data_IF_795198164035
#
_entry.id   IF_795198164035
#
_cell.length_a   1.000
_cell.length_b   1.000
_cell.length_c   1.000
_cell.angle_alpha   90.00
_cell.angle_beta   90.00
_cell.angle_gamma   90.00
#
_symmetry.space_group_name_H-M   'P 1'
#
loop_
_entity.id
_entity.type
_entity.pdbx_description
1 polymer ?
#
# COMPACT_ATOMS: atom_id res chain seq x y z
N UNK A 1 -26.25 5.56 -77.63
CA UNK A 1 -26.42 6.74 -77.88
C UNK A 1 -27.26 6.98 -76.31
N UNK A 2 -28.58 5.88 -76.14
CA UNK A 2 -29.45 6.22 -75.33
C UNK A 2 -29.08 6.04 -73.98
N UNK A 3 -28.46 4.84 -73.55
CA UNK A 3 -28.20 4.28 -72.66
C UNK A 3 -27.26 4.93 -71.67
N UNK A 4 -26.23 5.85 -72.66
CA UNK A 4 -25.57 6.97 -72.17
C UNK A 4 -26.28 8.23 -71.48
N UNK A 5 -27.78 8.57 -71.91
CA UNK A 5 -28.45 9.07 -71.59
C UNK A 5 -28.98 8.91 -70.25
N UNK A 6 -29.71 7.53 -70.29
CA UNK A 6 -30.38 7.59 -69.32
C UNK A 6 -29.74 7.00 -68.19
N UNK A 7 -28.77 6.96 -67.86
CA UNK A 7 -27.26 6.91 -66.58
C UNK A 7 -27.21 8.32 -66.33
N UNK A 8 -26.97 9.32 -67.04
CA UNK A 8 -26.95 10.79 -66.79
C UNK A 8 -28.37 11.44 -66.42
N UNK A 9 -29.49 10.95 -66.39
CA UNK A 9 -30.48 11.36 -66.15
C UNK A 9 -31.33 11.08 -64.73
N UNK A 10 -30.85 9.66 -64.66
CA UNK A 10 -30.77 8.73 -63.36
C UNK A 10 -29.55 9.36 -62.15
N UNK A 11 -28.37 9.60 -62.94
CA UNK A 11 -27.72 10.36 -61.51
C UNK A 11 -28.26 11.71 -61.18
N UNK A 12 -28.69 12.81 -62.28
CA UNK A 12 -29.18 13.62 -62.37
C UNK A 12 -30.43 13.76 -61.06
N UNK A 13 -31.57 12.61 -61.37
CA UNK A 13 -32.41 12.33 -60.31
C UNK A 13 -32.26 11.96 -59.13
N UNK A 14 -31.31 10.84 -58.55
CA UNK A 14 -30.80 10.91 -56.98
C UNK A 14 -30.18 11.98 -56.81
N UNK A 15 -29.27 12.76 -57.84
CA UNK A 15 -28.73 14.01 -57.01
C UNK A 15 -29.85 15.05 -56.89
N UNK A 16 -30.78 15.36 -57.41
CA UNK A 16 -31.55 16.41 -56.90
C UNK A 16 -32.69 15.92 -55.75
N UNK A 17 -32.95 14.27 -56.05
CA UNK A 17 -33.89 14.10 -54.52
C UNK A 17 -32.81 14.07 -53.31
N UNK A 18 -31.36 14.12 -53.46
CA UNK A 18 -30.96 14.04 -52.77
C UNK A 18 -30.63 15.38 -51.91
N UNK A 19 -30.75 16.85 -52.69
CA UNK A 19 -30.45 17.79 -52.28
C UNK A 19 -31.57 18.19 -51.84
N UNK A 20 -33.31 18.30 -52.26
CA UNK A 20 -34.28 18.12 -51.84
C UNK A 20 -34.70 17.41 -50.51
N UNK A 21 -34.23 16.55 -49.87
CA UNK A 21 -34.24 15.84 -48.66
C UNK A 21 -32.82 16.40 -47.98
N UNK A 22 -31.57 16.90 -48.13
CA UNK A 22 -30.89 17.61 -47.48
C UNK A 22 -31.40 19.06 -46.84
N UNK A 23 -32.18 19.91 -48.21
CA UNK A 23 -33.01 21.46 -47.84
C UNK A 23 -33.81 21.21 -46.44
N UNK A 24 -34.33 20.04 -46.88
CA UNK A 24 -36.18 18.91 -45.71
C UNK A 24 -35.20 19.14 -44.49
N UNK A 25 -34.02 19.10 -44.47
CA UNK A 25 -33.65 18.94 -43.01
C UNK A 25 -32.62 19.74 -42.19
N UNK A 26 -32.40 20.68 -43.01
CA UNK A 26 -32.15 22.04 -42.78
C UNK A 26 -33.16 22.80 -42.15
N UNK A 27 -34.25 23.10 -43.42
CA UNK A 27 -35.38 23.45 -42.47
C UNK A 27 -35.78 23.12 -41.06
N UNK A 28 -35.88 22.16 -40.87
CA UNK A 28 -36.53 21.57 -40.19
C UNK A 28 -35.25 21.76 -38.60
N UNK A 29 -34.23 21.86 -38.48
CA UNK A 29 -33.17 22.03 -37.37
C UNK A 29 -33.23 23.75 -37.73
N UNK A 30 -33.36 24.52 -38.72
CA UNK A 30 -33.57 26.04 -38.40
C UNK A 30 -34.66 26.30 -37.64
N UNK A 31 -35.97 25.55 -37.90
CA UNK A 31 -37.35 26.04 -37.35
C UNK A 31 -37.17 25.58 -35.67
N UNK A 32 -36.33 24.31 -35.95
CA UNK A 32 -36.43 23.87 -34.09
C UNK A 32 -35.34 24.47 -33.28
N UNK A 33 -34.41 25.15 -33.77
CA UNK A 33 -33.44 25.73 -32.90
C UNK A 33 -33.49 27.18 -32.67
N UNK A 34 -34.70 27.57 -33.35
CA UNK A 34 -34.46 29.01 -33.07
C UNK A 34 -35.27 29.64 -32.34
N UNK A 35 -36.35 29.24 -31.80
CA UNK A 35 -37.39 29.38 -30.72
C UNK A 35 -37.14 28.86 -29.86
N UNK A 36 -37.64 27.54 -29.28
CA UNK A 36 -37.79 27.21 -28.07
C UNK A 36 -36.20 27.09 -27.28
N UNK A 37 -35.10 26.69 -28.42
CA UNK A 37 -33.85 26.70 -27.40
C UNK A 37 -33.64 28.14 -26.71
N UNK A 38 -33.52 29.50 -27.75
CA UNK A 38 -33.51 30.48 -27.47
C UNK A 38 -34.16 30.89 -25.98
N UNK A 39 -35.71 30.87 -25.55
CA UNK A 39 -36.10 31.10 -24.56
C UNK A 39 -35.51 30.06 -23.22
N UNK A 40 -35.32 28.91 -23.75
CA UNK A 40 -34.84 27.97 -22.52
C UNK A 40 -33.63 28.41 -22.04
N UNK A 41 -32.47 28.76 -23.22
CA UNK A 41 -31.06 29.44 -22.69
C UNK A 41 -31.36 30.58 -21.88
N UNK A 42 -32.17 31.75 -22.27
CA UNK A 42 -32.36 32.78 -21.72
C UNK A 42 -32.84 32.27 -20.13
N UNK A 43 -33.86 31.80 -19.90
CA UNK A 43 -34.35 31.31 -18.32
C UNK A 43 -33.42 30.72 -17.81
N UNK A 44 -32.44 29.57 -18.26
CA UNK A 44 -31.23 28.67 -17.40
C UNK A 44 -30.53 30.12 -17.15
N UNK A 45 -30.35 31.41 -17.87
CA UNK A 45 -29.32 32.22 -17.43
C UNK A 45 -29.48 33.17 -16.77
N UNK A 46 -30.86 33.17 -16.79
CA UNK A 46 -31.63 34.11 -15.31
C UNK A 46 -31.59 33.30 -14.17
N UNK A 47 -31.70 31.78 -13.91
CA UNK A 47 -31.40 31.17 -12.92
C UNK A 47 -30.00 31.02 -12.36
N UNK A 48 -29.16 31.39 -13.28
CA UNK A 48 -27.97 31.04 -12.73
C UNK A 48 -27.46 32.34 -11.97
N UNK A 49 -27.85 33.63 -12.58
CA UNK A 49 -27.47 35.16 -12.36
C UNK A 49 -28.29 34.83 -10.92
N UNK A 50 -30.00 34.41 -10.45
CA UNK A 50 -30.45 34.60 -9.73
C UNK A 50 -29.37 33.84 -8.43
N UNK A 51 -29.06 32.34 -8.68
CA UNK A 51 -28.40 31.30 -7.81
C UNK A 51 -26.96 32.09 -7.53
N UNK A 52 -26.75 32.80 -8.56
CA UNK A 52 -24.84 33.66 -8.28
C UNK A 52 -25.28 34.81 -7.08
N UNK A 53 -25.98 35.40 -7.54
CA UNK A 53 -26.82 36.55 -6.45
C UNK A 53 -27.27 35.84 -5.33
N UNK A 54 -27.60 34.96 -4.83
CA UNK A 54 -27.89 34.51 -4.02
C UNK A 54 -26.72 33.77 -2.90
N UNK A 55 -25.97 33.44 -3.61
CA UNK A 55 -24.72 32.72 -3.34
C UNK A 55 -23.50 33.93 -2.27
N UNK A 56 -23.90 35.03 -3.42
CA UNK A 56 -22.89 36.50 -3.13
C UNK A 56 -23.73 37.40 -2.10
N UNK A 57 -25.36 36.75 -2.15
CA UNK A 57 -25.78 37.65 -1.02
C UNK A 57 -25.98 37.02 0.14
N UNK A 58 -25.86 35.47 1.07
CA UNK A 58 -25.70 35.01 1.50
C UNK A 58 -24.71 34.86 2.36
N UNK A 59 -23.27 35.38 1.47
CA UNK A 59 -22.10 35.69 2.71
C UNK A 59 -22.51 37.03 3.37
N UNK A 60 -22.39 37.08 4.58
CA UNK A 60 -22.44 38.00 5.37
C UNK A 60 -21.48 39.37 5.34
N UNK A 61 -21.74 40.43 4.15
CA UNK A 61 -21.05 41.31 4.34
C UNK A 61 -20.32 42.44 5.73
N UNK A 62 -19.32 41.10 5.56
CA UNK A 62 -18.26 41.88 6.65
C UNK A 62 -16.77 41.86 6.02
N UNK A 63 -16.24 42.49 5.94
CA UNK A 63 -14.46 43.10 5.40
C UNK A 63 -13.86 42.32 5.67
N UNK A 64 -13.35 41.62 5.14
CA UNK A 64 -12.36 40.52 5.28
C UNK A 64 -11.85 39.53 4.00
N UNK A 65 -11.36 39.79 3.28
CA UNK A 65 -11.00 39.54 2.18
C UNK A 65 -9.35 38.64 1.84
N UNK A 66 -9.13 38.72 3.46
CA UNK A 66 -7.89 37.67 3.66
C UNK A 66 -8.85 36.41 4.37
N UNK A 67 -10.00 36.07 4.96
CA UNK A 67 -9.98 35.31 5.73
C UNK A 67 -10.50 33.70 5.05
N UNK A 68 -10.44 33.59 3.71
CA UNK A 68 -11.18 32.69 2.87
C UNK A 68 -9.98 31.85 2.18
N UNK A 69 -8.89 32.98 2.13
CA UNK A 69 -7.45 31.94 1.62
C UNK A 69 -6.84 31.41 3.22
N UNK A 70 -7.18 32.09 4.27
CA UNK A 70 -6.90 31.79 5.91
C UNK A 70 -7.74 30.64 6.44
N UNK A 71 -8.82 30.38 6.02
CA UNK A 71 -10.03 28.94 6.01
C UNK A 71 -9.17 27.82 4.71
N UNK A 72 -9.13 27.73 3.88
CA UNK A 72 -8.70 26.97 3.07
C UNK A 72 -7.43 26.50 3.61
N UNK A 73 -5.97 27.25 3.91
CA UNK A 73 -4.75 27.31 4.40
C UNK A 73 -5.42 26.20 5.99
N UNK A 74 -6.23 26.91 6.71
CA UNK A 74 -6.14 26.10 8.40
C UNK A 74 -7.20 24.31 8.10
N UNK A 75 -7.79 24.28 6.91
CA UNK A 75 -8.52 23.21 6.42
C UNK A 75 -6.97 22.18 6.23
N UNK A 76 -6.16 22.78 5.24
CA UNK A 76 -5.29 21.85 5.01
C UNK A 76 -4.61 21.26 6.22
N UNK A 77 -4.08 22.18 6.77
CA UNK A 77 -3.26 21.70 8.12
C UNK A 77 -4.07 20.88 9.16
N UNK A 78 -5.11 21.10 9.08
CA UNK A 78 -6.03 20.22 9.72
C UNK A 78 -6.09 18.70 9.42
N UNK A 79 -6.25 18.76 7.79
CA UNK A 79 -5.98 17.78 7.31
C UNK A 79 -4.46 16.75 7.59
N UNK A 80 -3.77 17.51 7.45
CA UNK A 80 -2.19 17.10 7.53
C UNK A 80 -1.58 16.67 9.24
N UNK A 81 -2.30 17.56 9.84
CA UNK A 81 -2.42 16.67 11.65
C UNK A 81 -3.66 16.03 11.36
N UNK A 82 -4.59 15.63 10.83
CA UNK A 82 -5.09 14.17 11.28
C UNK A 82 -4.22 13.36 10.89
N UNK A 83 -3.77 13.34 9.50
CA UNK A 83 -2.90 12.50 8.56
C UNK A 83 -1.88 11.78 9.35
N UNK A 84 -0.75 12.49 10.23
CA UNK A 84 -0.15 12.90 11.11
C UNK A 84 -0.02 11.92 12.34
N UNK A 85 -1.54 12.28 12.84
CA UNK A 85 -1.96 11.92 14.02
C UNK A 85 -2.75 10.14 14.10
N UNK A 86 -3.20 9.79 12.57
CA UNK A 86 -3.34 8.34 12.38
C UNK A 86 -2.17 7.71 11.74
N UNK A 87 -1.15 8.27 11.47
CA UNK A 87 0.12 7.61 11.00
C UNK A 87 0.83 7.66 12.51
N UNK A 88 0.76 8.50 13.57
CA UNK A 88 1.73 8.37 14.81
C UNK A 88 0.67 6.80 15.44
N UNK A 89 -0.29 7.16 15.38
CA UNK A 89 -1.52 5.81 16.25
C UNK A 89 -1.01 4.80 15.46
N UNK A 90 -0.62 4.53 13.96
CA UNK A 90 -0.12 3.32 13.90
C UNK A 90 1.03 2.62 13.53
N UNK A 91 1.67 3.81 13.85
CA UNK A 91 3.53 3.63 14.56
C UNK A 91 3.31 2.90 15.48
N UNK A 92 2.74 3.77 16.85
CA UNK A 92 2.43 3.46 17.94
C UNK A 92 2.35 1.72 17.98
N UNK A 93 1.38 1.55 17.89
CA UNK A 93 0.22 0.01 17.40
C UNK A 93 1.64 -1.20 16.43
N UNK A 94 2.56 -0.54 15.87
CA UNK A 94 3.23 -1.35 15.32
C UNK A 94 4.45 -1.22 16.41
N UNK A 95 4.97 -0.49 16.93
CA UNK A 95 5.92 -0.58 17.85
C UNK A 95 5.90 -1.57 19.11
N UNK A 96 4.32 -1.65 19.37
CA UNK A 96 3.75 -2.69 20.81
C UNK A 96 3.87 -3.78 20.41
N UNK A 97 3.50 -3.78 18.89
CA UNK A 97 3.68 -5.03 18.16
C UNK A 97 5.18 -5.75 18.06
N UNK A 98 5.68 -4.99 17.98
CA UNK A 98 7.43 -5.48 17.88
C UNK A 98 8.01 -5.67 19.16
N UNK A 99 7.60 -4.94 20.23
CA UNK A 99 8.48 -5.41 21.95
C UNK A 99 7.11 -6.44 22.40
N UNK A 100 6.28 -6.62 21.48
CA UNK A 100 5.57 -7.94 22.03
C UNK A 100 6.36 -9.38 21.23
N UNK A 101 6.78 -9.42 20.27
CA UNK A 101 7.22 -10.11 19.24
C UNK A 101 8.65 -10.28 20.38
N UNK A 102 9.27 -9.40 20.67
CA UNK A 102 10.71 -9.40 20.62
C UNK A 102 11.03 -10.07 22.58
N UNK A 103 9.68 -10.09 23.17
CA UNK A 103 9.56 -10.23 24.39
C UNK A 103 8.88 -12.13 24.09
N UNK A 104 8.35 -12.63 23.29
CA UNK A 104 7.43 -13.71 22.67
C UNK A 104 9.01 -14.33 22.63
N UNK A 105 10.12 -14.12 21.51
CA UNK A 105 11.76 -14.65 21.49
C UNK A 105 12.29 -14.67 22.46
N UNK A 106 12.17 -13.68 23.38
CA UNK A 106 13.01 -13.96 24.50
C UNK A 106 12.28 -15.12 25.19
N UNK A 107 11.04 -15.42 25.99
CA UNK A 107 10.58 -16.36 26.59
C UNK A 107 10.95 -17.58 25.46
N UNK A 108 10.48 -18.06 24.54
CA UNK A 108 10.99 -19.39 23.75
C UNK A 108 12.95 -19.23 23.83
N UNK A 109 13.44 -18.45 23.38
CA UNK A 109 14.69 -18.40 24.11
C UNK A 109 14.94 -19.26 25.54
N UNK A 110 14.37 -18.73 26.63
CA UNK A 110 14.36 -19.10 27.49
C UNK A 110 14.23 -21.04 28.11
N UNK A 111 12.95 -20.97 27.24
CA UNK A 111 12.24 -22.21 27.67
C UNK A 111 13.37 -23.38 26.97
N UNK A 112 13.85 -22.95 25.57
CA UNK A 112 14.83 -23.95 24.74
C UNK A 112 15.83 -23.95 25.62
N UNK A 113 16.52 -22.87 26.46
CA UNK A 113 17.50 -22.29 27.26
C UNK A 113 17.58 -24.15 28.35
N UNK A 114 16.05 -23.87 29.36
CA UNK A 114 15.85 -24.32 30.51
C UNK A 114 15.84 -26.07 30.07
N UNK A 115 15.19 -26.46 28.68
CA UNK A 115 14.96 -27.55 28.03
C UNK A 115 16.24 -28.13 27.73
N UNK A 116 17.49 -27.58 27.12
CA UNK A 116 18.51 -28.18 26.70
C UNK A 116 19.32 -28.28 28.19
N UNK A 117 19.33 -27.42 29.30
CA UNK A 117 19.72 -27.75 30.73
C UNK A 117 19.30 -29.24 31.34
N UNK A 118 17.96 -29.05 31.57
CA UNK A 118 17.23 -30.63 31.67
C UNK A 118 17.64 -31.59 31.08
N UNK A 119 17.66 -31.72 29.38
CA UNK A 119 18.20 -32.59 29.02
C UNK A 119 19.96 -32.98 29.29
N UNK A 120 20.64 -32.01 29.39
CA UNK A 120 22.09 -32.30 29.80
C UNK A 120 22.07 -32.68 31.44
N UNK A 121 20.87 -32.52 32.15
CA UNK A 121 21.40 -32.74 33.59
C UNK A 121 20.78 -34.22 33.46
N UNK A 122 19.48 -34.67 32.91
CA UNK A 122 19.25 -36.13 32.79
C UNK A 122 20.17 -36.87 32.26
N UNK A 123 21.18 -36.34 31.37
CA UNK A 123 22.20 -36.81 30.48
C UNK A 123 23.33 -37.28 31.74
N UNK A 124 23.59 -36.73 32.64
CA UNK A 124 24.87 -36.48 33.23
C UNK A 124 24.97 -38.35 34.07
N UNK A 125 26.58 -38.12 33.64
CA UNK A 125 26.89 -39.65 34.31
C UNK A 125 26.55 -39.40 35.93
N UNK A 126 26.01 -40.00 36.51
CA UNK A 126 25.78 -40.24 37.79
C UNK A 126 24.40 -40.45 38.39
N UNK A 127 23.70 -40.31 37.66
CA UNK A 127 22.08 -40.01 37.71
C UNK A 127 21.33 -41.44 37.11
N UNK A 128 21.50 -41.97 38.55
CA UNK A 128 21.43 -43.56 38.18
C UNK A 128 19.70 -44.39 38.48
N UNK A 129 18.84 -43.54 38.13
CA UNK A 129 17.70 -43.21 38.20
C UNK A 129 16.62 -43.52 36.38
N UNK A 130 17.62 -43.38 35.17
CA UNK A 130 17.32 -44.03 34.19
C UNK A 130 18.45 -43.91 32.84
N UNK A 131 19.00 -45.00 32.89
CA UNK A 131 19.34 -45.94 32.12
C UNK A 131 19.04 -46.82 31.47
N UNK A 132 17.37 -46.80 31.18
CA UNK A 132 16.51 -47.82 30.58
C UNK A 132 17.65 -47.87 29.10
N UNK A 133 18.74 -48.73 29.40
CA UNK A 133 18.92 -49.05 27.62
C UNK A 133 17.53 -49.96 27.27
N UNK A 134 16.89 -49.17 26.40
CA UNK A 134 15.81 -49.70 25.64
C UNK A 134 16.87 -50.29 24.25
N UNK A 135 17.71 -51.51 24.58
CA UNK A 135 17.96 -52.33 23.65
C UNK A 135 16.81 -52.70 23.15
N UNK A 136 16.87 -52.98 21.46
CA UNK A 136 15.54 -53.27 20.61
C UNK A 136 15.17 -54.51 20.95
N UNK A 137 13.81 -54.17 20.92
CA UNK A 137 12.41 -54.83 22.00
C UNK A 137 12.54 -56.25 21.46
N UNK A 138 12.92 -56.99 22.66
CA UNK A 138 13.41 -58.79 22.37
C UNK A 138 12.13 -58.91 21.37
N UNK A 139 12.88 -59.83 20.33
CA UNK A 139 11.66 -60.59 19.49
C UNK A 139 10.91 -61.11 20.46
N UNK A 140 9.34 -61.29 19.94
CA UNK A 140 8.44 -62.02 20.56
C UNK A 140 8.13 -63.35 20.59
N UNK A 141 9.04 -64.05 21.50
CA UNK A 141 9.12 -64.91 21.82
C UNK A 141 8.75 -65.03 23.32
N UNK A 142 7.69 -64.83 23.93
CA UNK A 142 7.15 -66.27 25.01
C UNK A 142 8.23 -66.46 25.87
N UNK A 143 8.31 -65.98 27.11
CA UNK A 143 8.86 -66.50 28.28
C UNK A 143 7.71 -65.62 29.03
N UNK A 144 6.91 -66.81 30.29
CA UNK A 144 6.03 -66.29 31.31
C UNK A 144 6.84 -65.34 31.97
N UNK A 145 6.70 -64.10 32.34
CA UNK A 145 7.32 -63.38 33.34
C UNK A 145 6.64 -63.54 35.12
N UNK A 146 7.44 -63.58 36.08
CA UNK A 146 7.24 -64.00 37.19
C UNK A 146 6.26 -63.10 38.01
N UNK A 147 5.14 -63.59 38.51
CA UNK A 147 4.26 -62.69 39.78
C UNK A 147 5.49 -62.01 40.29
N UNK A 148 5.29 -60.85 40.46
CA UNK A 148 6.27 -60.07 41.29
C UNK A 148 4.60 -59.69 42.15
N UNK A 149 4.67 -60.08 43.43
CA UNK A 149 3.20 -59.53 44.44
C UNK A 149 3.79 -58.18 44.63
N UNK A 150 3.53 -57.17 44.14
CA UNK A 150 3.63 -56.00 44.72
C UNK A 150 3.45 -55.91 46.57
N UNK A 151 4.93 -55.46 46.81
CA UNK A 151 4.89 -55.43 48.67
C UNK A 151 4.19 -54.10 48.85
N UNK A 152 3.07 -54.31 50.45
CA UNK A 152 2.22 -53.49 50.80
C UNK A 152 2.60 -52.76 50.48
N UNK A 153 2.69 -51.28 50.42
CA UNK A 153 2.97 -50.33 50.49
C UNK A 153 2.08 -49.96 51.77
N UNK A 154 2.75 -49.24 52.78
CA UNK A 154 2.13 -48.63 54.18
C UNK A 154 0.80 -48.04 53.93
N UNK A 155 -0.20 -48.42 54.51
CA UNK A 155 -1.53 -47.73 54.45
C UNK A 155 -1.54 -46.34 55.56
N UNK A 156 -0.93 -45.50 54.55
CA UNK A 156 -1.19 -43.82 55.23
C UNK A 156 -3.14 -43.27 55.05
N UNK A 157 -3.74 -44.53 55.39
CA UNK A 157 -5.28 -43.89 54.93
C UNK A 157 -5.25 -42.92 55.85
N UNK A 158 -5.33 -41.42 55.77
CA UNK A 158 -5.61 -40.16 56.14
C UNK A 158 -5.84 -38.87 55.51
N UNK A 159 -4.88 -38.57 54.39
CA UNK A 159 -4.42 -37.32 53.67
C UNK A 159 -4.79 -37.27 52.56
N UNK A 160 -4.97 -38.49 51.68
CA UNK A 160 -5.08 -38.21 50.53
C UNK A 160 -7.11 -36.96 49.55
N UNK A 161 -7.85 -37.41 50.90
CA UNK A 161 -8.72 -36.65 50.18
C UNK A 161 -8.47 -35.06 50.14
N UNK A 162 -7.61 -34.72 50.20
CA UNK A 162 -7.49 -33.20 50.63
C UNK A 162 -6.81 -33.27 49.10
N UNK A 163 -5.57 -33.80 48.62
CA UNK A 163 -5.00 -33.64 47.30
C UNK A 163 -6.21 -33.59 46.21
N UNK A 164 -6.73 -34.81 46.22
CA UNK A 164 -7.80 -34.92 45.39
C UNK A 164 -8.57 -33.76 44.93
N UNK A 165 -9.52 -33.22 45.89
CA UNK A 165 -9.96 -31.84 45.93
C UNK A 165 -8.96 -30.71 45.24
N UNK A 166 -7.96 -30.83 45.58
CA UNK A 166 -6.68 -29.96 44.95
C UNK A 166 -7.01 -29.90 43.61
N UNK A 167 -6.77 -31.26 42.50
CA UNK A 167 -6.52 -31.40 41.28
C UNK A 167 -7.97 -31.21 40.49
N UNK A 168 -9.40 -31.46 41.30
CA UNK A 168 -10.75 -31.29 40.74
C UNK A 168 -10.51 -29.95 40.76
N UNK A 169 -10.35 -28.66 41.51
CA UNK A 169 -10.21 -27.58 41.49
C UNK A 169 -9.54 -27.10 40.30
N UNK A 170 -8.03 -27.64 40.46
CA UNK A 170 -7.39 -26.79 39.50
C UNK A 170 -7.97 -26.86 37.86
N UNK A 171 -8.46 -28.44 37.80
CA UNK A 171 -9.18 -28.65 36.56
C UNK A 171 -10.63 -28.01 35.95
N UNK A 172 -11.20 -27.55 37.52
CA UNK A 172 -12.32 -26.96 37.53
C UNK A 172 -12.13 -24.87 36.73
N UNK A 173 -11.20 -24.87 37.59
CA UNK A 173 -10.27 -23.38 37.03
C UNK A 173 -9.93 -23.42 35.68
N UNK A 174 -9.10 -24.44 35.13
CA UNK A 174 -8.33 -24.68 33.51
C UNK A 174 -10.02 -24.35 32.64
N UNK A 175 -10.62 -25.44 33.04
CA UNK A 175 -11.69 -25.22 32.32
C UNK A 175 -12.59 -24.28 31.66
N UNK A 176 -13.00 -23.66 33.52
CA UNK A 176 -13.40 -21.87 33.51
C UNK A 176 -12.33 -21.21 32.40
N UNK A 177 -10.99 -21.11 32.71
CA UNK A 177 -10.15 -19.70 31.73
C UNK A 177 -10.39 -20.69 30.28
N UNK A 178 -10.66 -21.66 30.24
CA UNK A 178 -10.50 -22.38 28.80
C UNK A 178 -12.01 -21.85 27.82
N UNK A 179 -13.15 -21.69 28.74
CA UNK A 179 -13.86 -21.58 28.51
C UNK A 179 -14.50 -19.28 27.74
N UNK A 180 -13.85 -19.27 28.60
CA UNK A 180 -12.81 -17.78 29.01
C UNK A 180 -12.51 -17.48 27.75
N UNK A 181 -11.57 -17.60 27.47
CA UNK A 181 -10.73 -17.77 26.57
C UNK A 181 -11.41 -17.51 24.75
N UNK A 182 -12.30 -18.97 25.17
CA UNK A 182 -12.93 -19.06 23.86
C UNK A 182 -14.26 -18.24 23.05
N UNK A 183 -15.01 -17.99 24.27
CA UNK A 183 -15.57 -16.88 24.46
C UNK A 183 -15.30 -15.40 23.91
N UNK A 184 -14.03 -15.54 24.82
CA UNK A 184 -13.45 -14.18 24.00
C UNK A 184 -12.92 -13.91 22.43
N UNK A 185 -12.24 -15.30 22.01
CA UNK A 185 -11.79 -15.25 20.79
C UNK A 185 -13.06 -14.98 19.62
N UNK A 186 -14.34 -15.71 19.69
CA UNK A 186 -15.33 -15.63 19.32
C UNK A 186 -15.95 -14.04 19.04
N UNK A 187 -15.59 -13.45 20.17
CA UNK A 187 -16.96 -12.51 20.73
C UNK A 187 -15.22 -11.60 19.55
N UNK A 188 -14.12 -11.33 19.95
CA UNK A 188 -13.16 -11.01 18.87
C UNK A 188 -13.68 -11.20 17.60
N UNK A 189 -13.82 -12.27 17.07
CA UNK A 189 -14.27 -12.59 15.61
C UNK A 189 -15.36 -11.82 14.95
N UNK A 190 -16.63 -11.67 15.90
CA UNK A 190 -17.46 -11.50 15.36
C UNK A 190 -17.27 -9.77 15.18
N UNK A 191 -16.31 -8.93 16.27
CA UNK A 191 -16.25 -7.60 16.13
C UNK A 191 -15.26 -7.43 15.07
N UNK A 192 -14.34 -8.14 14.33
CA UNK A 192 -13.84 -7.90 13.33
C UNK A 192 -14.38 -7.91 11.77
N UNK A 193 -15.80 -9.49 11.80
CA UNK A 193 -16.54 -9.61 10.76
C UNK A 193 -17.56 -8.12 10.98
N UNK A 194 -17.80 -7.66 11.92
CA UNK A 194 -18.47 -6.43 12.05
C UNK A 194 -17.64 -5.01 11.19
N UNK A 195 -16.69 -4.98 11.61
CA UNK A 195 -15.83 -3.72 11.22
C UNK A 195 -15.13 -3.91 9.47
N UNK A 196 -15.35 -5.20 9.28
CA UNK A 196 -15.05 -5.15 7.66
C UNK A 196 -16.38 -5.19 6.91
N UNK A 197 -17.78 -5.68 7.76
CA UNK A 197 -18.10 -5.42 6.77
C UNK A 197 -18.84 -3.33 6.76
N UNK A 198 -18.37 -2.98 7.92
CA UNK A 198 -18.98 -1.08 7.86
C UNK A 198 -17.29 -0.75 6.97
N UNK A 199 -16.66 -1.71 6.88
CA UNK A 199 -15.27 -0.66 5.78
C UNK A 199 -15.73 -1.08 4.42
N UNK A 200 -16.39 -2.53 4.16
CA UNK A 200 -17.19 -2.88 2.81
C UNK A 200 -18.23 -1.41 2.48
N UNK A 201 -19.01 -1.55 3.19
CA UNK A 201 -20.07 -0.36 3.11
C UNK A 201 -19.71 1.05 2.91
N UNK A 202 -18.53 1.36 3.40
CA UNK A 202 -17.94 2.42 3.44
C UNK A 202 -16.93 2.62 2.43
N UNK A 203 -16.69 1.82 1.57
CA UNK A 203 -16.24 1.35 0.29
C UNK A 203 -16.75 1.80 -0.94
N UNK A 204 -17.87 1.18 -0.81
CA UNK A 204 -19.09 0.91 -1.92
C UNK A 204 -19.92 1.94 -1.79
N UNK A 205 -20.22 3.22 -0.99
CA UNK A 205 -20.54 4.05 -0.46
C UNK A 205 -19.32 5.44 -1.30
N UNK A 206 -18.41 5.35 -0.92
CA UNK A 206 -17.58 5.97 -1.45
C UNK A 206 -17.01 5.29 -3.20
N UNK A 207 -17.13 4.22 -3.84
CA UNK A 207 -17.36 3.93 -5.05
C UNK A 207 -18.92 4.35 -5.35
N UNK A 208 -19.89 4.31 -5.54
CA UNK A 208 -20.92 5.13 -5.86
C UNK A 208 -20.63 6.04 -5.94
N UNK A 209 -20.58 7.10 -5.23
CA UNK A 209 -20.44 8.80 -5.14
C UNK A 209 -19.02 9.11 -6.31
N UNK A 210 -18.38 8.57 -6.45
CA UNK A 210 -17.19 8.65 -7.51
C UNK A 210 -17.75 8.44 -8.82
N UNK A 211 -18.38 7.18 -9.10
CA UNK A 211 -19.17 6.89 -10.32
C UNK A 211 -20.50 8.24 -10.29
N UNK A 212 -21.15 8.38 -9.42
CA UNK A 212 -21.83 9.67 -9.47
C UNK A 212 -21.29 11.07 -9.91
N UNK A 213 -19.97 11.31 -9.79
CA UNK A 213 -19.11 13.03 -10.10
C UNK A 213 -18.72 12.45 -11.14
N UNK A 214 -18.20 11.17 -11.29
CA UNK A 214 -17.92 10.37 -13.01
C UNK A 214 -18.93 10.92 -14.01
N UNK A 215 -20.50 10.84 -13.84
CA UNK A 215 -21.56 10.73 -14.56
C UNK A 215 -21.88 12.73 -15.05
N UNK A 216 -21.51 13.02 -13.33
CA UNK A 216 -21.46 14.61 -13.75
C UNK A 216 -20.66 15.38 -14.67
N UNK A 217 -19.19 14.81 -14.65
CA UNK A 217 -18.42 15.19 -15.41
C UNK A 217 -18.17 15.10 -16.70
N UNK A 218 -18.82 13.84 -16.83
CA UNK A 218 -18.95 13.28 -18.40
C UNK A 218 -20.44 14.28 -19.32
N UNK A 219 -21.21 14.01 -18.39
CA UNK A 219 -22.20 14.92 -19.23
C UNK A 219 -22.01 16.72 -18.67
N UNK A 220 -20.84 17.14 -18.14
CA UNK A 220 -20.54 18.45 -18.32
C UNK A 220 -19.57 18.52 -19.57
N UNK A 221 -18.73 17.54 -20.12
CA UNK A 221 -18.46 17.15 -21.05
C UNK A 221 -18.86 17.52 -22.41
N UNK A 222 -19.76 16.50 -22.37
CA UNK A 222 -20.48 16.36 -23.10
C UNK A 222 -21.17 17.59 -23.62
N UNK A 223 -21.67 18.92 -23.02
CA UNK A 223 -21.98 20.06 -22.88
C UNK A 223 -21.90 21.55 -23.42
N UNK A 224 -19.84 20.70 -22.85
CA UNK A 224 -18.82 21.59 -23.52
C UNK A 224 -18.55 21.48 -25.01
N UNK A 225 -18.71 20.00 -25.56
CA UNK A 225 -18.44 20.16 -26.46
C UNK A 225 -19.80 20.88 -27.85
N UNK A 226 -20.50 20.48 -27.08
CA UNK A 226 -21.68 21.16 -28.31
C UNK A 226 -21.96 22.70 -28.55
N UNK A 227 -21.85 23.08 -27.38
CA UNK A 227 -21.71 24.59 -27.48
C UNK A 227 -20.41 25.56 -27.73
N UNK A 228 -19.02 24.41 -28.20
CA UNK A 228 -18.11 25.08 -28.57
C UNK A 228 -17.32 25.14 -29.78
N UNK A 229 -17.78 24.56 -30.91
CA UNK A 229 -17.49 24.67 -32.30
C UNK A 229 -17.52 25.83 -32.99
N UNK A 230 -18.38 27.33 -32.71
CA UNK A 230 -17.66 28.54 -32.98
C UNK A 230 -17.01 29.33 -32.74
N UNK A 231 -16.16 28.54 -31.44
CA UNK A 231 -14.96 29.53 -30.85
C UNK A 231 -13.41 30.10 -31.33
N UNK A 232 -13.08 31.16 -31.95
CA UNK A 232 -11.92 31.55 -32.81
C UNK A 232 -10.74 30.72 -32.17
N UNK A 233 -10.12 30.23 -33.10
CA UNK A 233 -8.70 29.93 -33.55
C UNK A 233 -7.22 30.34 -32.66
N UNK A 234 -8.17 31.08 -31.27
CA UNK A 234 -7.28 31.96 -30.20
C UNK A 234 -6.13 30.96 -29.60
N UNK A 235 -7.00 29.91 -29.31
CA UNK A 235 -6.15 29.49 -28.01
C UNK A 235 -4.98 28.51 -28.66
N UNK A 236 -5.85 27.71 -30.07
CA UNK A 236 -4.07 27.41 -30.58
C UNK A 236 -3.40 28.37 -31.24
N UNK A 237 -3.66 29.48 -31.15
CA UNK A 237 -2.65 30.40 -31.72
C UNK A 237 -1.81 30.63 -30.49
N UNK A 238 -2.73 30.91 -29.31
CA UNK A 238 -1.59 31.01 -27.61
C UNK A 238 -0.79 29.84 -27.34
N UNK A 239 -1.12 28.30 -27.81
CA UNK A 239 -0.22 27.53 -27.24
C UNK A 239 1.14 27.04 -28.26
N UNK A 240 -0.14 27.64 -29.79
CA UNK A 240 1.50 27.41 -30.82
C UNK A 240 2.33 28.79 -30.57
N UNK A 241 2.32 29.83 -30.04
CA UNK A 241 2.63 31.26 -29.77
C UNK A 241 3.92 30.60 -28.51
N UNK A 242 2.84 30.15 -27.28
CA UNK A 242 3.54 29.27 -26.05
C UNK A 242 4.99 28.59 -26.63
N UNK A 243 4.63 27.14 -27.39
CA UNK A 243 5.68 26.23 -27.95
C UNK A 243 6.98 26.98 -28.99
N UNK A 244 6.24 28.00 -29.16
CA UNK A 244 7.50 28.17 -30.27
C UNK A 244 8.32 29.23 -29.46
N UNK A 245 7.83 30.32 -27.99
CA UNK A 245 8.68 30.48 -27.58
C UNK A 245 9.61 29.81 -26.86
N UNK A 246 9.52 28.40 -26.53
CA UNK A 246 10.74 27.68 -25.92
C UNK A 246 11.72 27.10 -26.83
N UNK A 247 11.93 27.39 -28.41
CA UNK A 247 12.47 27.32 -29.02
C UNK A 247 13.81 27.72 -29.21
N UNK A 248 13.79 29.08 -28.77
CA UNK A 248 14.42 30.45 -28.62
C UNK A 248 15.23 30.44 -27.80
N UNK A 249 15.84 29.63 -26.99
CA UNK A 249 17.07 30.36 -25.83
C UNK A 249 18.06 28.74 -25.50
N UNK A 250 18.48 28.42 -26.09
CA UNK A 250 19.82 28.31 -26.34
C UNK A 250 20.91 29.13 -25.39
N UNK A 251 21.51 28.78 -23.97
CA UNK A 251 22.41 29.62 -23.43
C UNK A 251 21.93 30.52 -22.50
N UNK A 252 21.63 30.10 -21.35
CA UNK A 252 21.68 30.73 -20.41
C UNK A 252 20.79 31.23 -18.88
N UNK A 253 21.94 29.94 -17.85
CA UNK A 253 21.44 30.42 -16.42
C UNK A 253 20.25 29.18 -15.96
N UNK A 254 20.15 28.08 -15.56
CA UNK A 254 19.90 27.72 -14.69
C UNK A 254 19.34 28.01 -13.33
N UNK A 255 17.83 28.31 -13.28
CA UNK A 255 17.60 28.93 -11.92
C UNK A 255 17.14 26.93 -11.17
N UNK A 256 17.55 27.14 -10.17
CA UNK A 256 18.34 26.41 -9.02
C UNK A 256 16.55 26.50 -8.07
N UNK A 257 15.52 26.34 -8.52
CA UNK A 257 14.37 25.68 -7.89
C UNK A 257 13.95 24.79 -7.33
N UNK A 258 14.38 25.03 -5.60
CA UNK A 258 13.94 23.90 -4.51
C UNK A 258 12.79 23.22 -4.65
N UNK A 259 11.66 23.54 -5.65
CA UNK A 259 10.06 23.08 -6.31
C UNK A 259 10.58 21.58 -6.71
N UNK A 260 11.67 21.21 -7.09
CA UNK A 260 11.91 20.30 -7.83
C UNK A 260 11.72 18.77 -6.38
N UNK A 261 11.88 18.72 -5.48
CA UNK A 261 11.62 17.95 -4.39
C UNK A 261 10.23 16.86 -3.92
N UNK A 262 9.25 17.67 -4.24
CA UNK A 262 8.19 16.96 -3.93
C UNK A 262 7.96 16.56 -5.19
N UNK A 263 8.19 17.10 -6.46
CA UNK A 263 7.82 15.89 -7.88
C UNK A 263 8.67 15.10 -7.89
N UNK A 264 10.01 14.38 -7.31
CA UNK A 264 10.77 13.45 -7.35
C UNK A 264 10.59 12.46 -6.19
N UNK A 265 9.18 12.73 -5.22
CA UNK A 265 9.07 11.68 -4.31
C UNK A 265 7.99 11.10 -5.08
N UNK A 266 7.00 11.75 -6.35
CA UNK A 266 6.15 11.06 -6.93
C UNK A 266 6.49 10.00 -8.16
N UNK A 267 7.77 10.68 -8.30
CA UNK A 267 8.42 9.84 -9.64
C UNK A 267 9.30 8.78 -9.40
N UNK A 268 9.39 8.68 -8.05
CA UNK A 268 10.10 7.16 -7.34
C UNK A 268 9.11 6.44 -7.24
N UNK A 269 8.32 5.99 -6.35
CA UNK A 269 7.26 5.11 -6.55
C UNK A 269 6.91 4.55 -8.06
N UNK A 270 7.10 5.58 -8.43
CA UNK A 270 6.20 4.74 -10.52
C UNK A 270 7.30 4.32 -11.07
N UNK A 271 8.33 4.76 -10.80
CA UNK A 271 9.74 4.01 -10.68
C UNK A 271 10.13 2.62 -10.51
N UNK A 272 9.20 2.70 -9.45
CA UNK A 272 9.28 0.97 -8.11
C UNK A 272 8.25 0.36 -9.02
N UNK A 273 7.30 0.84 -9.19
CA UNK A 273 6.12 0.38 -10.02
C UNK A 273 6.38 -0.09 -11.22
N UNK A 274 6.98 0.22 -11.93
CA UNK A 274 7.70 0.08 -13.64
C UNK A 274 8.46 -0.81 -13.59
N UNK A 275 9.66 -0.72 -12.77
CA UNK A 275 10.62 -1.37 -12.29
C UNK A 275 9.86 -3.20 -11.58
N UNK A 276 9.05 -3.19 -11.05
CA UNK A 276 7.96 -4.36 -9.98
C UNK A 276 7.71 -5.39 -12.00
N UNK A 277 6.94 -3.98 -12.49
CA UNK A 277 6.03 -4.92 -14.20
C UNK A 277 6.91 -5.38 -14.96
N UNK A 278 8.16 -4.99 -15.02
CA UNK A 278 9.58 -5.37 -16.02
C UNK A 278 9.95 -6.53 -15.38
N UNK A 279 10.39 -6.77 -14.17
CA UNK A 279 10.87 -8.35 -13.65
C UNK A 279 9.61 -8.90 -13.28
N UNK A 280 8.05 -9.07 -13.58
CA UNK A 280 6.84 -9.66 -13.37
C UNK A 280 7.01 -10.77 -14.44
N UNK A 281 7.89 -10.40 -15.58
CA UNK A 281 7.71 -11.46 -16.76
C UNK A 281 8.91 -12.29 -16.47
N UNK A 282 9.56 -12.05 -16.01
CA UNK A 282 11.27 -12.96 -16.43
C UNK A 282 11.54 -13.91 -15.73
N UNK A 283 11.99 -14.78 -15.99
CA UNK A 283 11.98 -16.06 -16.07
C UNK A 283 13.38 -16.61 -14.34
N UNK A 284 13.75 -17.28 -13.83
CA UNK A 284 14.02 -17.36 -12.96
C UNK A 284 16.02 -16.89 -13.24
N UNK A 285 16.28 -17.73 -14.40
CA UNK A 285 17.30 -17.21 -14.97
C UNK A 285 18.17 -15.76 -15.57
N UNK A 286 17.03 -15.23 -15.66
CA UNK A 286 17.12 -13.59 -16.24
C UNK A 286 17.02 -12.75 -15.29
N UNK A 287 16.56 -13.23 -14.21
CA UNK A 287 16.21 -12.57 -12.80
C UNK A 287 17.91 -13.15 -12.03
N UNK A 288 18.40 -13.91 -12.04
CA UNK A 288 19.78 -14.13 -12.08
C UNK A 288 20.83 -13.34 -12.78
N UNK A 289 20.82 -13.20 -13.96
CA UNK A 289 21.84 -12.70 -14.99
C UNK A 289 21.87 -10.79 -14.25
N UNK A 290 20.81 -10.36 -13.96
CA UNK A 290 20.17 -9.14 -12.94
C UNK A 290 20.82 -8.78 -12.00
N UNK A 291 21.25 -9.98 -11.15
CA UNK A 291 21.64 -10.32 -9.66
C UNK A 291 22.98 -9.90 -9.73
N UNK A 292 23.56 -10.86 -10.90
CA UNK A 292 25.09 -10.50 -11.25
C UNK A 292 25.41 -9.17 -11.86
N UNK A 293 24.34 -9.22 -12.37
CA UNK A 293 24.80 -7.11 -12.86
C UNK A 293 24.52 -6.20 -11.66
N UNK A 294 23.82 -6.13 -11.22
CA UNK A 294 23.41 -5.39 -9.85
C UNK A 294 24.18 -5.40 -8.37
N UNK A 295 24.75 -6.74 -8.58
CA UNK A 295 25.35 -7.00 -6.94
C UNK A 295 24.86 -7.64 -5.81
N UNK A 296 23.48 -8.16 -6.28
CA UNK A 296 22.32 -8.62 -5.05
C UNK A 296 22.87 -10.38 -5.33
N UNK A 297 22.45 -10.51 -3.70
CA UNK A 297 22.38 -11.92 -3.72
C UNK A 297 21.31 -12.40 -3.76
N UNK A 298 21.26 -13.35 -4.83
CA UNK A 298 20.10 -14.28 -4.93
C UNK A 298 19.62 -15.29 -4.01
N UNK A 299 18.64 -14.90 -3.61
CA UNK A 299 17.48 -15.34 -2.12
C UNK A 299 16.53 -16.27 -2.96
N UNK A 300 15.54 -15.74 -2.53
CA UNK A 300 13.92 -16.49 -2.67
C UNK A 300 13.81 -15.16 -4.59
N UNK A 301 13.00 -16.04 -5.46
CA UNK A 301 12.64 -15.23 -6.52
C UNK A 301 12.14 -13.90 -6.27
N UNK A 302 10.71 -14.15 -5.72
CA UNK A 302 9.91 -12.68 -5.28
C UNK A 302 11.14 -11.61 -4.26
N UNK A 303 11.48 -12.48 -3.18
CA UNK A 303 12.07 -11.44 -2.80
C UNK A 303 13.70 -10.60 -3.38
N UNK A 304 14.40 -11.35 -4.37
CA UNK A 304 15.26 -11.08 -4.90
C UNK A 304 14.99 -10.26 -5.94
N UNK A 305 13.30 -10.23 -7.01
CA UNK A 305 12.70 -8.91 -7.25
C UNK A 305 12.71 -7.59 -6.65
N UNK A 306 12.47 -7.93 -5.74
CA UNK A 306 12.11 -6.58 -4.79
C UNK A 306 13.56 -5.76 -4.16
N UNK A 307 14.49 -6.67 -3.66
CA UNK A 307 15.98 -6.16 -3.92
C UNK A 307 16.36 -5.30 -4.72
N UNK A 308 16.21 -6.10 -6.17
CA UNK A 308 16.75 -5.72 -7.52
C UNK A 308 16.17 -4.23 -7.63
N UNK A 309 14.62 -4.16 -7.44
CA UNK A 309 13.53 -2.92 -7.70
C UNK A 309 14.67 -1.71 -6.13
N UNK A 310 15.02 -1.85 -4.97
CA UNK A 310 15.42 -1.21 -4.36
C UNK A 310 16.65 -0.50 -4.76
N UNK A 311 17.43 -1.36 -5.38
CA UNK A 311 18.79 -0.97 -5.86
C UNK A 311 18.88 -0.48 -6.88
N UNK A 312 18.14 -0.38 -7.90
CA UNK A 312 18.01 0.07 -9.17
C UNK A 312 17.29 2.11 -8.97
N UNK A 313 15.76 1.81 -7.75
CA UNK A 313 15.62 3.25 -7.41
C UNK A 313 16.83 4.23 -6.99
N UNK A 314 18.06 3.12 -5.95
CA UNK A 314 18.93 3.50 -5.41
C UNK A 314 19.41 4.34 -6.42
N UNK A 315 20.37 3.61 -7.01
CA UNK A 315 20.75 3.57 -8.21
C UNK A 315 20.35 5.20 -9.07
N UNK A 316 19.13 5.29 -9.46
CA UNK A 316 18.94 6.01 -10.08
C UNK A 316 18.46 6.95 -9.55
N UNK A 317 18.11 7.13 -8.15
CA UNK A 317 17.64 8.36 -7.49
C UNK A 317 19.33 9.35 -6.54
N UNK A 318 19.76 8.18 -6.02
CA UNK A 318 20.94 9.07 -5.39
C UNK A 318 22.62 9.45 -6.01
N UNK A 319 22.68 8.95 -7.35
CA UNK A 319 23.61 9.43 -8.25
C UNK A 319 23.39 10.70 -8.36
N UNK A 320 22.43 11.55 -7.98
CA UNK A 320 22.40 13.05 -7.87
C UNK A 320 22.84 13.63 -7.07
N UNK A 321 23.27 13.03 -5.71
CA UNK A 321 23.47 13.42 -4.35
C UNK A 321 25.14 13.47 -4.39
N UNK A 322 25.94 12.84 -4.62
CA UNK A 322 27.48 12.70 -4.53
C UNK A 322 28.46 13.31 -5.75
N UNK A 323 27.70 13.88 -6.86
CA UNK A 323 28.15 14.51 -7.75
C UNK A 323 28.83 15.85 -7.89
N UNK A 324 28.34 16.59 -6.66
CA UNK A 324 28.38 17.76 -6.23
C UNK A 324 29.77 18.23 -5.00
N UNK A 325 30.77 16.98 -3.98
CA UNK A 325 31.41 16.97 -3.94
C UNK A 325 33.01 17.00 -4.48
N UNK A 326 33.42 18.08 -5.21
CA UNK A 326 35.16 18.74 -4.93
C UNK A 326 35.97 17.60 -5.09
N UNK A 327 36.65 17.78 -5.89
CA UNK A 327 37.93 16.65 -6.04
C UNK A 327 38.53 18.01 -4.65
N UNK A 328 39.08 17.59 -3.89
CA UNK A 328 40.27 18.10 -2.64
C UNK A 328 41.25 17.05 -2.65
N UNK A 329 42.03 17.67 -3.31
CA UNK A 329 43.48 17.23 -3.30
C UNK A 329 43.79 16.92 -2.06
N UNK A 330 44.03 15.89 -1.27
CA UNK A 330 45.17 15.58 -0.17
C UNK A 330 45.57 14.21 -0.32
N UNK A 331 46.77 14.36 -1.02
CA UNK A 331 48.05 14.33 -0.48
C UNK A 331 48.35 12.90 0.43
N UNK A 332 49.35 11.99 0.20
CA UNK A 332 49.77 11.27 0.56
C UNK A 332 50.13 11.60 2.59
N UNK A 333 50.08 10.54 3.14
CA UNK A 333 50.82 10.21 3.98
C UNK A 333 50.89 8.49 4.38
N UNK A 334 52.52 8.05 3.95
CA UNK A 334 52.20 6.83 4.57
C UNK A 334 52.43 6.41 5.75
N UNK A 335 52.88 5.19 6.41
CA UNK A 335 53.36 4.85 7.43
C UNK A 335 52.49 5.10 8.97
N UNK A 336 52.11 4.08 9.85
CA UNK A 336 53.20 3.50 10.78
C UNK A 336 52.25 2.45 11.00
N UNK A 337 52.96 0.74 10.90
CA UNK A 337 52.72 -0.17 11.71
C UNK A 337 53.21 -0.46 12.80
N UNK A 338 52.02 -1.07 13.46
CA UNK A 338 52.06 -1.53 14.69
C UNK A 338 51.05 -2.79 15.28
N UNK A 339 51.32 -4.15 14.74
CA UNK A 339 51.69 -4.70 15.77
C UNK A 339 51.80 -4.76 17.40
N UNK A 340 50.94 -4.77 18.00
CA UNK A 340 51.14 -5.42 19.50
C UNK A 340 50.04 -7.01 19.72
N UNK A 341 50.70 -7.94 20.30
CA UNK A 341 50.29 -8.91 20.34
C UNK A 341 49.51 -9.32 22.19
N UNK A 342 48.48 -10.22 21.68
CA UNK A 342 48.88 -11.10 22.86
C UNK A 342 49.01 -10.72 24.50
N UNK A 343 47.74 -11.54 24.91
CA UNK A 343 47.75 -11.38 26.28
C UNK A 343 46.40 -12.06 26.55
N UNK A 344 45.36 -13.07 26.72
CA UNK A 344 46.46 -13.72 28.11
C UNK A 344 46.04 -13.55 29.46
N UNK A 345 44.64 -14.60 29.86
CA UNK A 345 44.92 -14.96 31.41
C UNK A 345 43.29 -14.27 31.74
N UNK A 346 43.10 -15.16 32.79
CA UNK A 346 42.32 -15.63 34.11
C UNK A 346 41.45 -14.14 35.17
N UNK A 347 40.58 -14.77 35.41
CA UNK A 347 40.12 -15.25 36.95
C UNK A 347 38.58 -15.32 37.02
N UNK A 348 38.08 -16.15 37.30
CA UNK A 348 38.20 -16.73 38.65
C UNK A 348 37.19 -16.18 40.11
N UNK A 349 36.22 -16.35 40.38
CA UNK A 349 35.78 -15.63 41.65
C UNK A 349 34.59 -14.50 41.85
N UNK A 350 33.69 -14.70 42.16
CA UNK A 350 32.84 -14.67 43.56
C UNK A 350 31.47 -14.37 43.13
#
# INVERSE_FOLDING_TARGET
MEDRKERDDFHKRIAGEMNSRFDKVCEVLETKTSKDSSAEIEKLKAEVDKLRKMKSSSLPSSSGATSAEDDTARRLRELEEFRRKTQEDAERRVSALEEEVVLLRRLHEHATNEAATWKHEALHPGNKRGCVVIEESPSVHARVRPRCTPMKTPAVTAGRSAEENTMADVHRKEVQFLKELHSRDLNGRRIAELEVKRLKEGKEASQLEIERLKRELAKMNMGMKETGSKGTNLKTKLDEAANDSARRAEKGKQPTSMSKQAARANNKEGFMMDARRTLQGLKKDDIKAICDKEGVAYTTLDRTKEEIVLQCAAKAFESTSNQATINVISEETEDVSADVAHAGDYDANS
#
